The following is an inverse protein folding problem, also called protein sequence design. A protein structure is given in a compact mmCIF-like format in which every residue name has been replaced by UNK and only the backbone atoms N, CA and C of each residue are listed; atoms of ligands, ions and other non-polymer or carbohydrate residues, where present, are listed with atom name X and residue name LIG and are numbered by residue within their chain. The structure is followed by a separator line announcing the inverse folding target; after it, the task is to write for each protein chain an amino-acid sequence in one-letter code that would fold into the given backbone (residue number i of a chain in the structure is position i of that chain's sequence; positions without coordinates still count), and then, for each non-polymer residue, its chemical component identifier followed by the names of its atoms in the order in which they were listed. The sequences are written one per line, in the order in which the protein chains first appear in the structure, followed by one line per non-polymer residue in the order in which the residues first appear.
data_IF_484639179306
#
_entry.id   IF_484639179306
#
_cell.length_a   1.000
_cell.length_b   1.000
_cell.length_c   1.000
_cell.angle_alpha   90.00
_cell.angle_beta   90.00
_cell.angle_gamma   90.00
#
_symmetry.space_group_name_H-M   'P 1'
#
loop_
_entity.id
_entity.type
_entity.pdbx_description
1 polymer ?
#
# COMPACT_ATOMS: atom_id res chain seq x y z
N UNK A 1 -4.36 12.76 17.64
CA UNK A 1 -4.70 12.06 16.52
C UNK A 1 -3.63 11.36 15.92
N UNK A 2 -2.41 11.98 16.24
CA UNK A 2 -1.13 10.93 15.43
C UNK A 2 -1.37 9.42 16.05
N UNK A 3 -1.55 9.48 17.19
CA UNK A 3 -1.34 8.26 17.89
C UNK A 3 -2.12 7.32 17.44
N UNK A 4 -3.66 7.95 16.91
CA UNK A 4 -4.30 6.91 16.47
C UNK A 4 -3.94 6.59 15.43
N UNK A 5 -3.61 7.33 14.58
CA UNK A 5 -2.80 6.71 12.72
C UNK A 5 -2.11 5.93 13.08
N UNK A 6 -1.21 6.12 13.97
CA UNK A 6 0.31 5.08 14.36
C UNK A 6 -0.56 3.68 14.70
N UNK A 7 -1.62 3.72 15.69
CA UNK A 7 -1.86 2.59 16.04
C UNK A 7 -2.85 1.81 14.81
N UNK A 8 -3.50 2.48 14.08
CA UNK A 8 -4.29 1.78 13.02
C UNK A 8 -3.63 1.53 11.67
N UNK A 9 -1.99 2.14 11.75
CA UNK A 9 -1.40 1.41 10.95
C UNK A 9 -0.31 0.45 11.19
N UNK A 10 -0.03 0.17 12.88
CA UNK A 10 0.43 -0.88 13.25
C UNK A 10 -0.45 -1.96 13.19
N UNK A 11 -1.92 -2.30 13.08
CA UNK A 11 -3.08 -2.71 13.50
C UNK A 11 -3.07 -3.58 11.84
N UNK A 12 -3.06 -2.88 10.73
CA UNK A 12 -2.72 -2.89 9.44
C UNK A 12 -1.92 -3.41 8.68
N UNK A 13 -0.88 -3.35 9.73
CA UNK A 13 0.74 -4.16 9.13
C UNK A 13 0.79 -5.40 9.93
N UNK A 14 0.27 -6.15 10.92
CA UNK A 14 -0.33 -7.09 11.50
C UNK A 14 -1.06 -8.10 10.82
N UNK A 15 -2.37 -7.12 10.19
CA UNK A 15 -2.67 -8.00 9.62
C UNK A 15 -2.13 -8.08 8.28
N UNK A 16 -1.87 -7.36 7.77
CA UNK A 16 -0.92 -7.74 6.40
C UNK A 16 -0.44 -9.07 6.42
N UNK A 17 0.82 -8.98 7.58
CA UNK A 17 1.38 -9.88 8.01
C UNK A 17 1.22 -11.59 7.87
N UNK A 18 0.14 -11.42 8.90
CA UNK A 18 -0.84 -12.64 9.40
C UNK A 18 -1.22 -13.11 8.11
N UNK A 19 -1.72 -12.43 7.00
CA UNK A 19 -2.73 -12.53 5.70
C UNK A 19 -1.41 -13.35 4.45
N UNK A 20 -0.13 -12.97 4.52
CA UNK A 20 0.62 -13.41 4.00
C UNK A 20 1.62 -14.52 4.76
N UNK A 21 1.21 -15.09 5.63
CA UNK A 21 1.50 -16.46 6.52
C UNK A 21 0.62 -17.27 6.02
N UNK A 22 -0.62 -16.57 6.31
CA UNK A 22 -1.86 -17.85 6.05
C UNK A 22 -1.22 -18.44 4.78
N UNK A 23 -1.16 -17.44 3.99
CA UNK A 23 -1.10 -17.92 1.68
C UNK A 23 -0.14 -18.71 2.42
N UNK A 24 1.47 -18.58 3.14
CA UNK A 24 2.30 -19.61 2.09
C UNK A 24 1.38 -21.13 3.08
N UNK A 25 1.24 -21.38 4.04
CA UNK A 25 0.84 -22.30 4.91
C UNK A 25 -0.54 -22.70 3.98
N UNK A 26 -1.53 -21.99 3.67
CA UNK A 26 -2.50 -22.66 2.55
C UNK A 26 -1.78 -22.73 1.95
N UNK A 27 -0.89 -22.65 0.57
CA UNK A 27 -0.39 -22.61 -0.76
C UNK A 27 0.45 -24.30 0.19
N UNK A 28 0.97 -24.36 0.74
CA UNK A 28 1.80 -25.68 1.09
C UNK A 28 0.55 -26.59 1.43
N UNK A 29 -0.29 -26.19 2.13
CA UNK A 29 -0.84 -27.62 2.60
C UNK A 29 -1.88 -28.07 1.26
N UNK A 30 -2.88 -26.86 0.55
CA UNK A 30 -2.68 -27.27 -1.13
C UNK A 30 -2.38 -28.07 -2.01
N UNK A 31 -0.97 -27.92 -2.15
CA UNK A 31 0.31 -28.72 -2.97
C UNK A 31 0.04 -30.20 -1.84
N UNK A 32 0.06 -29.99 -0.95
CA UNK A 32 0.44 -31.45 -0.27
C UNK A 32 -1.19 -32.09 -0.24
N UNK A 33 -2.41 -31.24 -0.04
CA UNK A 33 -3.50 -32.72 -0.03
C UNK A 33 -3.83 -32.62 -1.66
N UNK A 34 -3.23 -31.53 -3.39
CA UNK A 34 -3.46 -32.31 -4.38
C UNK A 34 -2.50 -33.35 -4.43
N UNK A 35 -1.14 -33.53 -3.74
CA UNK A 35 -0.03 -34.38 -3.89
C UNK A 35 -1.05 -35.99 -3.30
N UNK A 36 -1.46 -36.53 -2.40
CA UNK A 36 -1.99 -37.05 -1.86
C UNK A 36 -3.50 -37.14 -2.25
N UNK A 37 -4.27 -36.27 -3.09
CA UNK A 37 -5.31 -36.82 -3.67
C UNK A 37 -5.21 -37.39 -5.43
N UNK A 38 -4.22 -36.67 -5.63
CA UNK A 38 -3.75 -37.16 -7.29
C UNK A 38 -3.22 -38.90 -7.05
N UNK A 39 -2.57 -39.33 -5.55
CA UNK A 39 -2.10 -40.60 -5.57
C UNK A 39 -3.27 -41.76 -5.33
N UNK A 40 -4.17 -40.95 -4.65
CA UNK A 40 -5.87 -41.68 -4.63
C UNK A 40 -6.76 -42.02 -5.66
N UNK A 41 -6.53 -40.50 -6.87
CA UNK A 41 -7.10 -41.16 -8.28
C UNK A 41 -6.18 -41.96 -9.05
N UNK A 42 -5.33 -41.90 -8.94
CA UNK A 42 -4.46 -43.00 -9.61
C UNK A 42 -4.72 -44.21 -8.63
N UNK A 43 -4.98 -44.80 -7.71
CA UNK A 43 -5.29 -46.15 -7.46
C UNK A 43 -6.56 -46.22 -7.65
N UNK A 44 -7.66 -45.69 -7.90
CA UNK A 44 -9.07 -45.56 -8.47
C UNK A 44 -8.81 -46.28 -10.23
N UNK A 45 -7.74 -45.00 -10.73
CA UNK A 45 -7.30 -45.69 -12.02
C UNK A 45 -7.48 -46.90 -12.62
N UNK A 46 -6.41 -47.12 -11.77
CA UNK A 46 -5.38 -48.15 -11.93
C UNK A 46 -6.56 -49.60 -11.47
N UNK A 47 -7.26 -49.15 -10.55
CA UNK A 47 -8.38 -50.59 -10.78
C UNK A 47 -9.31 -50.45 -11.57
N UNK A 48 -9.92 -49.11 -12.10
CA UNK A 48 -10.40 -49.35 -13.46
C UNK A 48 -9.94 -50.17 -14.25
N UNK A 49 -8.84 -49.47 -15.17
CA UNK A 49 -7.97 -50.14 -16.10
C UNK A 49 -8.27 -51.28 -15.78
N UNK A 50 -7.41 -52.25 -14.78
CA UNK A 50 -7.96 -53.97 -14.37
C UNK A 50 -9.05 -54.29 -14.88
N UNK A 51 -10.50 -53.13 -14.65
CA UNK A 51 -11.65 -54.07 -14.62
C UNK A 51 -12.14 -54.03 -15.82
N UNK A 52 -11.37 -52.55 -16.77
CA UNK A 52 -11.35 -53.20 -18.31
C UNK A 52 -10.72 -54.25 -18.64
N UNK A 53 -9.65 -54.33 -18.54
CA UNK A 53 -8.70 -55.38 -18.75
C UNK A 53 -9.14 -57.00 -18.76
N UNK A 54 -9.48 -56.89 -17.23
CA UNK A 54 -10.61 -58.40 -16.85
C UNK A 54 -11.35 -58.75 -17.93
N UNK A 55 -12.33 -57.44 -18.24
CA UNK A 55 -13.84 -57.99 -19.29
C UNK A 55 -13.40 -58.09 -20.24
N UNK A 56 -12.19 -57.56 -21.21
CA UNK A 56 -11.93 -58.17 -21.92
C UNK A 56 -10.93 -59.23 -22.38
N UNK A 57 -11.00 -59.87 -21.01
CA UNK A 57 -10.45 -61.21 -20.72
C UNK A 57 -10.78 -62.49 -21.59
N UNK A 58 -10.74 -63.55 -22.32
CA UNK A 58 -10.99 -64.62 -22.77
C UNK A 58 -12.15 -65.85 -21.97
N UNK A 59 -12.41 -65.30 -20.59
CA UNK A 59 -12.95 -66.13 -19.38
C UNK A 59 -13.88 -66.00 -19.43
N UNK A 60 -15.15 -66.74 -20.82
CA UNK A 60 -16.41 -66.50 -20.78
C UNK A 60 -17.51 -67.22 -19.33
N UNK A 61 -16.80 -68.06 -18.71
CA UNK A 61 -17.22 -68.67 -17.06
C UNK A 61 -16.83 -67.81 -15.94
N UNK A 62 -15.86 -66.71 -16.30
CA UNK A 62 -15.86 -65.72 -14.76
C UNK A 62 -17.05 -65.13 -14.44
N UNK A 63 -17.79 -64.89 -12.96
CA UNK A 63 -18.26 -63.67 -13.08
C UNK A 63 -17.92 -62.51 -13.07
N UNK A 64 -18.33 -61.49 -14.40
CA UNK A 64 -17.67 -60.39 -14.68
C UNK A 64 -18.67 -59.66 -13.53
N UNK A 65 -19.53 -59.62 -13.29
CA UNK A 65 -20.52 -58.64 -12.33
C UNK A 65 -19.89 -57.67 -11.58
N UNK A 66 -18.36 -58.24 -10.95
CA UNK A 66 -18.10 -56.99 -9.90
C UNK A 66 -16.82 -56.50 -11.26
N UNK A 67 -16.27 -56.40 -11.98
CA UNK A 67 -15.64 -55.53 -12.76
C UNK A 67 -16.46 -54.47 -13.48
N UNK A 68 -17.76 -55.01 -14.28
CA UNK A 68 -18.93 -54.14 -14.35
C UNK A 68 -19.05 -53.31 -13.36
N UNK A 69 -19.32 -53.60 -11.96
CA UNK A 69 -19.57 -52.30 -10.87
C UNK A 69 -18.77 -51.49 -10.73
N UNK A 70 -17.36 -52.18 -11.22
CA UNK A 70 -16.48 -51.38 -11.44
C UNK A 70 -16.61 -49.62 -12.03
N UNK A 71 -16.47 -50.26 -12.97
CA UNK A 71 -17.09 -49.29 -14.45
C UNK A 71 -17.89 -48.63 -14.82
N UNK A 72 -19.16 -49.17 -14.26
CA UNK A 72 -20.13 -48.77 -14.13
C UNK A 72 -20.43 -47.81 -13.00
N UNK A 73 -19.64 -48.03 -11.81
CA UNK A 73 -19.46 -47.01 -10.47
C UNK A 73 -18.90 -45.52 -10.91
N UNK A 74 -17.72 -45.53 -11.97
CA UNK A 74 -17.20 -44.87 -12.32
C UNK A 74 -17.87 -43.74 -13.15
N UNK A 75 -18.36 -42.47 -11.72
CA UNK A 75 -19.18 -41.00 -12.65
C UNK A 75 -18.03 -40.02 -12.61
N UNK A 76 -17.05 -40.03 -12.53
CA UNK A 76 -15.77 -38.73 -12.11
C UNK A 76 -15.10 -39.12 -13.14
N UNK A 77 -14.00 -40.18 -13.33
CA UNK A 77 -12.63 -40.06 -14.24
C UNK A 77 -13.29 -40.34 -15.83
N UNK A 78 -13.04 -39.48 -16.78
CA UNK A 78 -13.22 -39.03 -17.76
C UNK A 78 -12.25 -39.96 -18.30
N UNK A 79 -12.40 -41.21 -19.20
CA UNK A 79 -11.91 -42.13 -19.77
C UNK A 79 -12.47 -42.23 -21.24
N UNK A 80 -11.34 -42.36 -22.20
CA UNK A 80 -11.55 -42.71 -24.03
C UNK A 80 -10.82 -44.02 -24.22
N UNK A 81 -11.71 -44.91 -24.98
CA UNK A 81 -11.56 -46.06 -25.40
C UNK A 81 -11.10 -45.71 -26.69
N UNK A 82 -9.56 -46.67 -27.53
CA UNK A 82 -9.55 -46.22 -28.96
C UNK A 82 -9.05 -47.47 -29.37
N UNK A 83 -8.87 -47.97 -30.64
CA UNK A 83 -8.58 -48.72 -31.22
C UNK A 83 -6.78 -48.30 -31.67
N UNK A 84 -6.02 -49.51 -31.97
CA UNK A 84 -4.58 -49.15 -32.79
C UNK A 84 -4.45 -48.11 -33.73
N UNK A 85 -5.48 -47.84 -34.44
CA UNK A 85 -5.66 -46.27 -35.08
C UNK A 85 -6.20 -44.96 -34.47
N UNK A 86 -6.58 -44.90 -33.57
CA UNK A 86 -6.71 -44.08 -32.34
C UNK A 86 -8.19 -43.99 -32.68
N UNK A 87 -8.92 -44.79 -33.05
CA UNK A 87 -10.33 -44.28 -33.53
C UNK A 87 -11.44 -44.74 -32.06
N UNK A 88 -12.11 -43.70 -31.81
CA UNK A 88 -12.47 -43.53 -30.80
C UNK A 88 -13.95 -45.02 -30.47
N UNK A 89 -13.56 -45.71 -29.86
CA UNK A 89 -14.71 -47.01 -30.07
C UNK A 89 -15.61 -47.00 -28.40
N UNK A 90 -15.28 -45.90 -27.41
CA UNK A 90 -15.98 -45.78 -26.59
C UNK A 90 -15.79 -44.69 -25.34
N UNK A 91 -16.53 -43.78 -24.95
CA UNK A 91 -16.14 -42.48 -24.37
C UNK A 91 -17.10 -42.75 -22.74
N UNK A 92 -16.32 -42.43 -21.62
CA UNK A 92 -17.06 -42.42 -20.24
C UNK A 92 -17.04 -41.10 -19.49
N UNK A 93 -17.96 -40.48 -19.06
CA UNK A 93 -17.73 -39.38 -18.26
C UNK A 93 -17.30 -37.85 -18.97
N UNK A 94 -17.73 -37.88 -20.79
CA UNK A 94 -17.13 -37.05 -21.52
C UNK A 94 -18.52 -36.78 -22.84
N UNK A 95 -18.64 -35.43 -22.78
CA UNK A 95 -19.34 -34.66 -23.93
C UNK A 95 -18.78 -35.13 -25.11
N UNK A 96 -18.78 -36.10 -25.81
CA UNK A 96 -17.93 -36.72 -27.31
C UNK A 96 -19.44 -36.83 -27.84
N UNK A 97 -19.24 -36.58 -29.11
CA UNK A 97 -19.95 -36.78 -30.33
C UNK A 97 -18.99 -37.79 -31.39
N UNK A 98 -19.16 -38.48 -31.21
CA UNK A 98 -18.64 -39.75 -32.00
C UNK A 98 -18.40 -39.76 -33.77
N UNK A 99 -19.80 -38.81 -34.37
CA UNK A 99 -20.34 -38.79 -35.28
C UNK A 99 -19.27 -37.54 -36.08
N UNK A 100 -18.84 -36.62 -35.31
CA UNK A 100 -18.11 -35.31 -35.44
C UNK A 100 -16.58 -35.45 -35.35
N UNK A 101 -15.90 -36.47 -34.07
CA UNK A 101 -15.03 -36.83 -33.83
C UNK A 101 -14.41 -38.25 -33.48
N UNK A 102 -14.67 -38.86 -34.54
CA UNK A 102 -14.72 -40.49 -34.60
C UNK A 102 -13.18 -40.48 -34.42
N UNK A 103 -12.33 -39.64 -34.47
CA UNK A 103 -10.59 -40.35 -34.10
C UNK A 103 -10.22 -39.30 -33.30
N UNK A 104 -9.42 -40.06 -31.87
CA UNK A 104 -8.45 -39.15 -30.76
C UNK A 104 -7.29 -38.54 -31.69
N UNK A 105 -7.92 -37.23 -31.53
CA UNK A 105 -6.99 -36.33 -32.33
C UNK A 105 -6.75 -34.78 -32.07
N UNK A 106 -5.72 -33.93 -32.16
CA UNK A 106 -6.04 -32.87 -32.20
C UNK A 106 -5.72 -32.30 -30.41
N UNK A 107 -6.35 -31.08 -30.16
CA UNK A 107 -6.37 -30.46 -28.55
C UNK A 107 -7.28 -31.92 -27.81
N UNK A 108 -8.23 -33.03 -28.07
CA UNK A 108 -8.38 -33.94 -27.83
C UNK A 108 -7.33 -34.99 -27.35
N UNK A 109 -6.38 -35.14 -28.06
CA UNK A 109 -5.33 -35.95 -27.71
C UNK A 109 -4.31 -35.36 -26.75
N UNK A 110 -4.29 -34.09 -26.77
CA UNK A 110 -3.77 -33.43 -25.90
C UNK A 110 -3.78 -33.32 -24.43
N UNK A 111 -5.02 -33.19 -24.35
CA UNK A 111 -5.69 -33.40 -23.00
C UNK A 111 -5.99 -34.57 -22.03
N UNK A 112 -5.77 -35.57 -23.46
CA UNK A 112 -5.56 -36.90 -22.31
C UNK A 112 -4.32 -37.92 -22.57
N UNK A 113 -3.37 -37.03 -23.81
CA UNK A 113 -1.88 -37.46 -23.36
C UNK A 113 -1.15 -37.11 -22.46
N UNK A 114 -2.00 -36.72 -20.77
CA UNK A 114 -1.00 -36.39 -19.47
C UNK A 114 -0.34 -37.54 -18.99
N UNK A 115 -1.37 -38.18 -19.46
CA UNK A 115 -1.10 -39.96 -18.53
C UNK A 115 -1.06 -40.91 -19.73
N UNK A 116 0.30 -41.75 -19.83
CA UNK A 116 0.28 -42.97 -20.68
C UNK A 116 -0.89 -43.60 -20.57
N UNK A 117 -1.68 -44.34 -21.45
CA UNK A 117 -2.94 -45.26 -21.62
C UNK A 117 -2.32 -46.24 -21.01
N UNK A 118 -3.26 -46.97 -20.94
CA UNK A 118 -3.16 -48.32 -20.59
C UNK A 118 -3.57 -49.28 -21.43
N UNK A 119 -2.89 -49.80 -21.89
CA UNK A 119 -2.81 -50.76 -23.01
C UNK A 119 -3.90 -52.25 -22.19
N UNK A 120 -4.46 -52.36 -23.40
CA UNK A 120 -5.82 -53.75 -22.93
C UNK A 120 -5.52 -54.47 -24.64
N UNK A 121 -4.89 -55.33 -24.35
CA UNK A 121 -4.70 -56.90 -24.95
C UNK A 121 -6.25 -57.30 -25.15
N UNK A 122 -7.03 -57.27 -26.34
CA UNK A 122 -8.17 -57.99 -26.94
C UNK A 122 -7.56 -59.05 -27.48
N UNK A 123 -8.65 -59.61 -28.25
CA UNK A 123 -8.65 -61.09 -28.61
C UNK A 123 -8.54 -60.57 -30.18
N UNK A 124 -7.26 -61.66 -30.85
CA UNK A 124 -7.15 -61.51 -32.15
C UNK A 124 -5.98 -60.61 -32.64
N UNK A 125 -5.47 -60.30 -31.90
CA UNK A 125 -3.90 -59.25 -31.74
C UNK A 125 -4.31 -58.16 -31.56
N UNK A 126 -5.60 -57.54 -31.48
CA UNK A 126 -5.99 -56.07 -31.42
C UNK A 126 -5.83 -55.29 -30.17
N UNK A 127 -5.20 -54.14 -30.48
CA UNK A 127 -4.76 -53.52 -28.85
C UNK A 127 -5.91 -53.04 -28.64
N UNK A 128 -5.98 -52.77 -28.12
CA UNK A 128 -7.07 -50.95 -27.67
C UNK A 128 -6.30 -50.33 -26.45
N UNK A 129 -6.50 -48.74 -26.15
CA UNK A 129 -5.95 -48.20 -25.56
C UNK A 129 -6.77 -47.11 -24.92
N UNK A 130 -6.95 -47.52 -22.97
CA UNK A 130 -7.40 -46.99 -22.19
C UNK A 130 -7.24 -45.38 -21.98
N UNK A 131 -7.23 -44.56 -22.56
CA UNK A 131 -7.01 -42.93 -22.48
C UNK A 131 -7.22 -42.33 -21.28
N UNK A 132 -7.01 -41.72 -20.13
CA UNK A 132 -7.60 -40.97 -18.84
C UNK A 132 -6.76 -39.41 -18.50
N UNK A 133 -7.67 -38.95 -17.91
CA UNK A 133 -7.42 -37.74 -17.38
C UNK A 133 -7.91 -37.73 -15.75
N UNK A 134 -7.33 -36.70 -14.88
CA UNK A 134 -7.79 -36.65 -13.91
C UNK A 134 -9.66 -35.81 -13.88
N UNK A 135 -9.65 -36.08 -12.42
CA UNK A 135 -11.16 -36.48 -12.42
C UNK A 135 -11.55 -34.82 -12.76
N UNK A 136 -13.48 -34.81 -12.85
CA UNK A 136 -14.07 -33.59 -13.10
C UNK A 136 -13.54 -33.15 -11.48
N UNK A 137 -14.17 -33.37 -10.36
CA UNK A 137 -14.41 -33.00 -9.01
C UNK A 137 -12.60 -32.50 -9.12
N UNK A 138 -11.64 -33.53 -9.00
CA UNK A 138 -10.30 -32.82 -9.43
C UNK A 138 -9.79 -31.36 -9.76
N UNK A 139 -10.08 -31.65 -10.61
CA UNK A 139 -9.61 -30.12 -11.51
C UNK A 139 -10.72 -29.20 -11.20
N UNK A 140 -12.11 -29.49 -11.34
CA UNK A 140 -12.81 -28.32 -10.62
C UNK A 140 -12.77 -27.53 -9.10
N UNK A 141 -12.05 -28.47 -8.18
CA UNK A 141 -11.48 -28.17 -6.58
C UNK A 141 -10.51 -27.40 -6.85
N UNK A 142 -9.30 -27.87 -7.53
CA UNK A 142 -7.64 -27.55 -8.31
C UNK A 142 -7.87 -25.80 -8.62
N UNK A 143 -9.36 -25.68 -9.60
CA UNK A 143 -9.61 -24.05 -10.22
C UNK A 143 -10.03 -23.60 -8.86
N UNK A 144 -10.83 -24.15 -8.30
CA UNK A 144 -11.51 -23.00 -7.17
C UNK A 144 -10.61 -22.68 -6.31
N UNK A 145 -9.97 -23.46 -5.85
CA UNK A 145 -8.80 -23.73 -4.74
C UNK A 145 -7.73 -22.09 -4.74
N UNK A 146 -7.63 -22.76 -6.33
CA UNK A 146 -6.35 -21.92 -6.66
C UNK A 146 -6.78 -20.03 -7.30
N UNK A 147 -8.05 -20.25 -7.61
CA UNK A 147 -8.95 -18.87 -7.87
C UNK A 147 -9.03 -18.42 -6.60
N UNK A 148 -9.39 -19.00 -5.40
CA UNK A 148 -9.35 -18.51 -3.84
C UNK A 148 -8.45 -17.41 -3.48
N UNK A 149 -7.43 -18.62 -3.73
CA UNK A 149 -5.67 -18.17 -3.58
C UNK A 149 -5.56 -17.22 -4.09
N UNK A 150 -5.64 -16.44 -5.31
CA UNK A 150 -5.52 -15.19 -6.27
C UNK A 150 -6.13 -14.46 -5.65
N UNK A 151 -7.67 -14.64 -5.50
CA UNK A 151 -8.84 -13.63 -4.79
C UNK A 151 -8.07 -13.49 -3.71
N UNK A 152 -7.70 -14.07 -2.51
CA UNK A 152 -7.01 -13.19 -1.26
C UNK A 152 -5.98 -12.56 -1.17
N UNK A 153 -5.17 -13.23 -2.45
CA UNK A 153 -3.55 -11.99 -2.49
C UNK A 153 -4.09 -10.86 -2.54
N UNK A 154 -5.20 -10.91 -3.82
CA UNK A 154 -5.53 -9.06 -4.25
C UNK A 154 -6.17 -8.41 -2.88
N UNK A 155 -6.90 -9.22 -2.36
CA UNK A 155 -7.83 -8.44 -1.52
C UNK A 155 -6.77 -7.97 -0.68
N UNK A 156 -5.83 -9.04 0.35
CA UNK A 156 -4.95 -8.47 1.17
C UNK A 156 -4.03 -7.09 0.63
N UNK A 157 -3.18 -7.72 -0.92
CA UNK A 157 -2.68 -6.37 -1.39
C UNK A 157 -3.08 -4.97 -1.67
N UNK A 158 -4.29 -5.12 -1.83
CA UNK A 158 -5.47 -3.80 -2.26
C UNK A 158 -5.75 -3.17 -1.18
N UNK A 159 -5.47 -4.21 0.04
CA UNK A 159 -6.27 -3.51 1.35
C UNK A 159 -5.40 -2.97 2.43
N UNK A 160 -4.11 -3.26 2.01
CA UNK A 160 -2.59 -2.57 2.69
C UNK A 160 -2.03 -1.69 2.48
N UNK A 161 -1.49 -0.72 3.48
CA UNK A 161 -1.02 0.26 3.47
C UNK A 161 0.39 0.25 2.58
N UNK A 162 0.69 1.32 1.95
CA UNK A 162 1.78 1.46 1.11
C UNK A 162 3.31 1.58 1.68
N UNK A 163 3.10 0.93 2.89
CA UNK A 163 4.51 1.01 4.13
C UNK A 163 5.27 -0.33 3.58
N UNK A 164 6.56 0.06 3.60
CA UNK A 164 7.50 -1.34 2.98
C UNK A 164 7.54 -1.76 4.79
N UNK A 165 7.96 -3.44 4.26
CA UNK A 165 7.64 -4.18 5.49
C UNK A 165 8.56 -5.08 5.42
N UNK A 166 9.42 -5.66 6.67
CA UNK A 166 10.51 -6.82 6.24
C UNK A 166 10.01 -7.78 7.88
N UNK A 167 9.84 -8.99 7.89
CA UNK A 167 9.53 -9.98 8.68
C UNK A 167 10.92 -10.88 8.55
N UNK A 168 11.13 -10.79 10.08
CA UNK A 168 12.50 -11.70 10.04
C UNK A 168 11.98 -12.47 11.42
N UNK A 169 12.93 -13.60 11.48
CA UNK A 169 12.94 -14.30 12.37
C UNK A 169 13.23 -14.22 14.15
N UNK A 170 13.18 -15.15 14.77
CA UNK A 170 13.08 -14.44 16.31
C UNK A 170 14.30 -14.04 16.86
N UNK A 171 15.30 -14.11 16.15
CA UNK A 171 16.80 -13.82 16.45
C UNK A 171 16.82 -12.49 15.90
N UNK A 172 16.17 -11.94 15.07
CA UNK A 172 16.23 -11.15 14.00
C UNK A 172 17.56 -10.93 13.25
N UNK A 173 18.20 -11.83 12.80
CA UNK A 173 19.30 -12.21 11.84
C UNK A 173 18.81 -12.70 10.30
N UNK A 174 17.39 -13.45 10.66
CA UNK A 174 17.44 -14.08 8.56
C UNK A 174 15.94 -13.17 8.25
N UNK A 175 15.92 -12.87 7.42
CA UNK A 175 14.73 -11.67 6.72
C UNK A 175 14.02 -13.12 6.04
N UNK A 176 12.53 -13.30 6.13
CA UNK A 176 11.92 -14.51 5.91
C UNK A 176 10.75 -14.12 5.02
N UNK A 177 10.50 -12.25 5.28
CA UNK A 177 9.31 -12.21 4.54
C UNK A 177 9.73 -10.65 3.89
N UNK A 178 9.85 -9.75 2.77
CA UNK A 178 9.55 -8.60 2.29
C UNK A 178 8.61 -8.49 1.78
N UNK A 179 7.95 -6.75 2.18
CA UNK A 179 6.45 -7.05 1.37
C UNK A 179 6.40 -5.10 1.01
N UNK A 180 5.57 -4.72 0.01
CA UNK A 180 5.90 -3.34 -0.43
C UNK A 180 7.22 -2.60 -0.76
N UNK A 181 7.59 -3.56 -1.03
CA UNK A 181 9.32 -3.09 -1.81
C UNK A 181 9.38 -3.77 -3.07
N UNK A 182 9.86 -2.44 -4.06
CA UNK A 182 9.45 -3.43 -5.24
C UNK A 182 10.81 -4.24 -5.64
N UNK A 183 10.05 -5.01 -6.74
CA UNK A 183 10.70 -6.28 -7.01
C UNK A 183 12.18 -6.04 -7.61
N UNK A 184 12.57 -5.09 -8.25
CA UNK A 184 14.33 -4.50 -8.53
C UNK A 184 14.73 -4.49 -6.71
N UNK A 185 14.20 -3.89 -5.75
CA UNK A 185 14.95 -3.81 -4.75
C UNK A 185 14.93 -4.86 -3.82
N UNK A 186 13.87 -6.09 -3.93
CA UNK A 186 14.03 -6.99 -3.19
C UNK A 186 14.96 -8.15 -3.77
N UNK A 187 16.09 -8.18 -4.42
CA UNK A 187 17.49 -8.43 -4.90
C UNK A 187 18.23 -8.44 -3.80
N UNK A 188 18.52 -6.74 -3.78
CA UNK A 188 19.47 -6.44 -3.19
C UNK A 188 19.57 -6.60 -1.45
N UNK A 189 20.60 -7.69 -1.62
CA UNK A 189 20.63 -8.00 0.30
C UNK A 189 20.88 -6.43 0.76
N UNK A 190 21.80 -5.84 0.62
CA UNK A 190 22.56 -4.56 0.86
C UNK A 190 21.53 -3.92 1.42
N UNK A 191 20.64 -3.10 0.07
CA UNK A 191 20.11 -2.78 0.66
C UNK A 191 18.66 -2.75 1.73
N UNK A 192 18.33 -4.26 1.40
CA UNK A 192 17.56 -4.46 2.46
C UNK A 192 17.96 -4.75 4.04
N UNK A 193 19.40 -5.09 4.34
CA UNK A 193 19.97 -4.80 5.34
C UNK A 193 19.62 -3.38 5.76
N UNK A 194 20.44 -2.30 5.00
CA UNK A 194 20.41 -0.84 5.35
C UNK A 194 18.93 -0.37 5.49
N UNK A 195 17.69 -0.89 4.96
CA UNK A 195 16.83 -0.46 5.54
C UNK A 195 15.83 -1.63 6.77
N UNK A 196 16.28 -2.25 6.99
CA UNK A 196 16.00 -2.92 8.30
C UNK A 196 16.64 -1.91 9.50
N UNK A 197 17.87 -1.60 9.42
CA UNK A 197 19.08 -1.01 10.25
C UNK A 197 17.64 -0.11 10.60
N UNK A 198 17.69 1.03 9.32
CA UNK A 198 16.78 2.20 9.18
C UNK A 198 15.43 1.90 9.73
N UNK A 199 14.72 1.10 9.54
CA UNK A 199 13.49 0.73 10.48
C UNK A 199 13.50 0.30 11.84
N UNK A 200 14.61 -0.46 12.27
CA UNK A 200 15.00 -0.68 13.87
C UNK A 200 15.60 0.61 14.48
N UNK A 201 15.78 1.92 13.96
CA UNK A 201 16.17 2.80 14.76
C UNK A 201 14.77 3.96 14.33
N UNK A 202 13.88 3.61 13.67
CA UNK A 202 12.33 4.52 13.61
C UNK A 202 11.28 3.84 14.41
N UNK A 203 11.07 2.48 14.59
CA UNK A 203 10.44 1.82 15.20
C UNK A 203 10.46 0.60 16.10
N UNK A 204 9.52 0.68 17.13
CA UNK A 204 10.18 -0.78 17.71
C UNK A 204 9.16 -1.60 16.82
N UNK A 205 9.75 -2.86 16.64
CA UNK A 205 9.12 -4.16 16.03
C UNK A 205 8.04 -4.57 16.80
N UNK A 206 6.72 -5.17 15.45
CA UNK A 206 6.03 -5.63 15.89
C UNK A 206 6.01 -6.98 16.10
N UNK A 207 5.85 -7.40 17.13
CA UNK A 207 6.13 -9.39 17.38
C UNK A 207 4.55 -10.22 17.12
N UNK A 208 4.86 -10.91 16.61
CA UNK A 208 3.36 -12.05 16.27
C UNK A 208 3.85 -13.45 16.43
N UNK A 209 3.12 -13.98 17.12
CA UNK A 209 3.32 -15.31 17.60
C UNK A 209 2.25 -16.21 16.66
N UNK A 210 2.56 -16.60 15.78
CA UNK A 210 1.56 -17.57 15.27
C UNK A 210 1.34 -18.59 15.63
N UNK A 211 0.45 -19.54 15.57
CA UNK A 211 0.02 -20.28 16.09
C UNK A 211 0.59 -21.67 15.17
N UNK A 212 1.52 -22.68 16.71
CA UNK A 212 2.77 -23.14 16.64
C UNK A 212 4.11 -22.68 15.34
N UNK A 213 4.63 -21.84 15.73
CA UNK A 213 5.55 -20.83 15.41
C UNK A 213 6.31 -20.26 16.04
N UNK A 214 7.89 -20.23 16.12
CA UNK A 214 8.67 -19.36 16.86
C UNK A 214 7.91 -18.01 16.57
N UNK A 215 8.27 -17.17 17.69
CA UNK A 215 8.18 -15.62 17.82
C UNK A 215 8.66 -14.82 16.22
N UNK A 216 8.06 -14.01 15.55
CA UNK A 216 8.62 -13.40 14.77
C UNK A 216 8.68 -11.80 14.92
N UNK A 217 9.68 -11.08 14.21
CA UNK A 217 10.33 -9.33 14.40
C UNK A 217 9.33 -9.00 13.09
N UNK A 218 8.47 -8.44 13.19
CA UNK A 218 8.54 -7.22 11.75
C UNK A 218 8.71 -5.86 11.86
N UNK A 219 9.27 -5.13 11.08
CA UNK A 219 9.85 -4.08 10.94
C UNK A 219 9.43 -3.33 9.78
N UNK A 220 8.85 -1.76 10.39
CA UNK A 220 8.49 -1.43 8.59
C UNK A 220 8.73 0.23 9.27
N UNK A 221 8.51 1.12 8.46
CA UNK A 221 8.88 2.69 8.56
C UNK A 221 7.37 3.37 8.75
N UNK A 222 7.78 4.59 9.03
CA UNK A 222 6.85 5.32 9.31
C UNK A 222 6.26 6.13 7.70
N UNK A 223 4.69 5.76 7.79
CA UNK A 223 4.37 6.56 6.21
C UNK A 223 4.44 7.82 6.22
N UNK A 224 4.63 8.35 4.76
CA UNK A 224 4.46 9.67 4.84
C UNK A 224 3.69 10.77 5.70
N UNK A 225 1.99 10.50 5.68
CA UNK A 225 0.80 11.22 5.84
C UNK A 225 1.10 11.00 7.43
N UNK A 226 1.87 10.14 8.36
CA UNK A 226 2.59 10.07 9.81
C UNK A 226 3.41 11.12 10.00
N UNK A 227 4.62 11.48 8.66
CA UNK A 227 5.16 12.43 9.36
C UNK A 227 4.25 13.87 8.64
N UNK A 228 3.90 14.06 7.93
CA UNK A 228 2.91 14.88 7.72
C UNK A 228 2.49 15.52 8.68
N UNK A 229 1.65 14.60 9.48
CA UNK A 229 0.55 15.13 10.66
C UNK A 229 1.41 15.55 11.71
N UNK A 230 2.48 14.87 11.92
CA UNK A 230 3.38 15.14 12.95
C UNK A 230 4.09 16.83 12.52
N UNK A 231 4.95 17.22 11.82
CA UNK A 231 5.41 18.35 11.36
C UNK A 231 4.63 19.12 10.85
N UNK A 232 3.36 19.36 10.12
CA UNK A 232 2.99 20.43 9.52
C UNK A 232 2.24 21.49 10.31
N UNK A 233 1.63 20.80 11.88
CA UNK A 233 1.40 22.09 12.37
C UNK A 233 2.21 22.98 13.41
N UNK A 234 3.60 22.36 12.97
CA UNK A 234 4.67 23.39 13.93
C UNK A 234 5.13 24.23 12.72
N UNK A 235 4.86 23.97 11.54
CA UNK A 235 5.09 24.67 10.54
C UNK A 235 3.98 26.38 10.37
N UNK A 236 2.68 25.74 10.82
CA UNK A 236 1.81 26.63 10.71
C UNK A 236 2.07 27.64 11.84
N UNK A 237 2.33 26.66 13.00
CA UNK A 237 2.54 27.94 14.21
C UNK A 237 3.77 29.18 13.66
N UNK A 238 4.86 28.32 12.99
CA UNK A 238 5.90 29.38 13.06
C UNK A 238 5.64 30.04 11.70
N UNK A 239 4.67 29.82 10.31
CA UNK A 239 3.78 30.51 9.92
C UNK A 239 2.99 31.99 10.66
N UNK A 240 2.17 31.46 11.94
CA UNK A 240 1.13 32.52 12.44
C UNK A 240 2.14 33.87 13.32
N UNK A 241 3.58 33.26 13.67
CA UNK A 241 4.00 33.80 14.59
C UNK A 241 5.23 34.61 13.14
N UNK A 242 5.43 34.46 12.18
CA UNK A 242 5.85 34.92 11.31
C UNK A 242 4.50 36.80 10.79
N UNK A 243 3.39 36.07 10.91
CA UNK A 243 2.13 37.30 10.49
C UNK A 243 2.11 37.91 11.44
N UNK A 244 2.17 37.36 12.96
CA UNK A 244 2.08 38.34 14.13
C UNK A 244 3.21 39.27 13.99
N UNK A 245 4.70 38.85 14.03
CA UNK A 245 5.73 39.56 13.92
C UNK A 245 5.17 40.50 12.93
N UNK A 246 4.99 40.33 11.82
CA UNK A 246 4.75 41.74 10.83
C UNK A 246 3.45 42.69 11.13
N UNK A 247 2.83 41.73 11.77
CA UNK A 247 1.23 42.79 12.25
C UNK A 247 2.35 44.10 13.75
N UNK A 248 2.77 43.25 14.67
CA UNK A 248 3.23 44.10 15.29
C UNK A 248 4.06 45.51 15.16
N UNK A 249 4.72 44.86 13.75
CA UNK A 249 5.89 45.66 13.10
C UNK A 249 5.05 47.42 12.46
N UNK A 250 3.91 46.52 11.74
CA UNK A 250 3.73 47.50 11.08
C UNK A 250 2.75 48.95 12.23
N UNK A 251 1.69 48.09 12.93
CA UNK A 251 0.86 48.91 13.95
C UNK A 251 2.15 49.69 14.85
N UNK A 252 3.08 49.10 15.34
CA UNK A 252 4.27 50.25 15.81
C UNK A 252 4.92 51.16 14.88
N UNK A 253 5.17 50.90 13.64
CA UNK A 253 5.58 51.71 12.38
C UNK A 253 4.45 53.21 12.52
N UNK A 254 2.99 52.53 12.62
CA UNK A 254 1.64 53.51 12.25
C UNK A 254 1.82 53.97 13.19
N UNK A 255 1.60 54.03 14.61
CA UNK A 255 1.74 54.40 15.77
C UNK A 255 3.30 55.33 15.82
N UNK A 256 3.67 55.38 16.00
CA UNK A 256 5.13 56.13 15.79
C UNK A 256 5.17 57.46 14.83
N UNK A 257 4.66 57.05 13.61
CA UNK A 257 4.35 57.91 12.57
C UNK A 257 3.11 58.58 13.31
N UNK A 258 1.72 58.24 13.05
CA UNK A 258 0.73 59.44 14.05
C UNK A 258 1.31 60.70 15.05
N UNK A 259 2.22 59.75 15.78
CA UNK A 259 3.14 60.56 16.58
C UNK A 259 3.56 61.53 16.35
N UNK A 260 4.74 61.47 15.47
CA UNK A 260 5.89 61.87 15.12
C UNK A 260 4.78 63.46 13.83
N UNK A 261 3.87 62.77 13.33
CA UNK A 261 2.90 63.63 12.68
C UNK A 261 2.13 64.81 13.68
N UNK A 262 1.43 64.28 14.64
CA UNK A 262 0.98 65.19 15.62
C UNK A 262 1.63 66.22 16.26
N UNK A 263 3.21 65.72 16.81
CA UNK A 263 4.36 66.82 17.52
C UNK A 263 4.76 67.71 15.93
N UNK A 264 5.18 67.24 14.56
CA UNK A 264 5.40 68.21 13.57
C UNK A 264 4.16 69.21 13.68
N UNK A 265 2.66 68.83 13.77
CA UNK A 265 1.27 69.43 13.53
C UNK A 265 1.35 70.53 14.74
N UNK A 266 2.06 70.00 16.42
CA UNK A 266 2.22 70.97 17.25
C UNK A 266 2.73 72.29 17.34
N UNK A 267 4.05 71.70 16.81
CA UNK A 267 5.30 72.68 16.42
C UNK A 267 5.00 73.64 15.56
N UNK A 268 4.53 73.29 14.69
CA UNK A 268 3.80 74.12 13.29
C UNK A 268 2.68 75.33 14.18
N UNK A 269 1.97 74.52 14.90
CA UNK A 269 1.29 75.74 15.44
C UNK A 269 1.48 76.52 16.56
N UNK A 270 2.03 75.89 16.70
CA UNK A 270 2.88 76.41 18.34
C UNK A 270 4.28 77.64 17.50
N UNK A 271 4.53 77.23 16.64
CA UNK A 271 5.34 78.57 16.18
C UNK A 271 4.33 79.90 15.53
N UNK A 272 3.31 79.54 15.33
CA UNK A 272 2.25 80.40 13.96
C UNK A 272 1.60 81.07 15.50
N UNK A 273 0.99 80.24 16.61
CA UNK A 273 0.84 80.99 17.66
C UNK A 273 1.80 82.42 18.37
N UNK A 274 3.17 81.98 18.65
CA UNK A 274 4.20 82.79 19.65
C UNK A 274 4.36 83.84 18.33
N UNK A 275 4.39 83.58 16.80
CA UNK A 275 4.60 84.80 16.39
C UNK A 275 3.34 85.90 15.95
N UNK A 276 2.43 85.78 16.42
CA UNK A 276 1.42 86.61 16.33
C UNK A 276 1.74 87.87 17.41
N UNK A 277 1.82 87.38 18.69
CA UNK A 277 2.46 88.22 20.20
C UNK A 277 3.75 88.64 19.77
N UNK A 278 4.77 87.73 19.48
CA UNK A 278 5.81 88.77 19.20
C UNK A 278 5.76 89.55 18.33
N UNK A 279 4.90 89.75 16.89
CA UNK A 279 4.79 90.55 16.03
C UNK A 279 3.69 92.02 16.27
N UNK A 280 3.23 92.11 18.21
CA UNK A 280 2.85 92.56 18.56
C UNK A 280 3.48 93.48 19.17
N UNK A 281 4.51 92.99 19.77
CA UNK A 281 5.66 92.91 20.89
C UNK A 281 6.84 94.13 19.97
N UNK A 282 6.87 93.60 18.70
CA UNK A 282 7.93 94.21 18.05
C UNK A 282 7.33 95.78 17.38
N UNK A 283 6.03 95.82 17.14
CA UNK A 283 5.38 97.36 16.85
C UNK A 283 5.23 97.76 18.05
N UNK A 284 5.03 97.85 19.44
CA UNK A 284 5.27 98.26 20.47
C UNK A 284 6.69 98.83 20.73
N UNK A 285 7.49 98.28 20.40
CA UNK A 285 8.97 98.36 20.27
C UNK A 285 9.20 99.76 19.37
N UNK A 286 8.27 99.47 18.14
CA UNK A 286 8.81 100.33 17.00
C UNK A 286 7.77 101.89 17.64
N UNK A 287 6.69 101.41 17.68
CA UNK A 287 5.70 102.69 18.42
C UNK A 287 6.84 104.17 19.08
N UNK A 288 7.30 103.08 20.51
CA UNK A 288 8.19 103.78 21.00
C UNK A 288 9.50 104.17 21.04
N UNK A 289 9.75 103.81 20.27
CA UNK A 289 11.34 104.25 19.35
C UNK A 289 11.51 105.72 19.25
N UNK A 290 10.23 106.79 19.33
CA UNK A 290 10.99 108.38 19.17
C UNK A 290 11.37 109.00 20.90
N UNK A 291 11.08 107.86 21.96
CA UNK A 291 11.23 108.46 23.56
C UNK A 291 12.63 108.33 23.92
N UNK A 292 13.59 109.33 24.13
CA UNK A 292 14.66 109.44 24.44
C UNK A 292 15.07 108.79 25.76
N UNK A 293 14.10 108.67 26.40
CA UNK A 293 14.23 108.21 28.18
C UNK A 293 14.10 106.53 28.41
N UNK A 294 14.05 106.16 27.41
CA UNK A 294 13.62 104.64 27.12
C UNK A 294 14.46 103.94 25.71
N UNK A 295 15.08 104.34 25.17
CA UNK A 295 15.55 104.06 24.28
C UNK A 295 17.04 102.87 24.72
N UNK A 296 17.57 102.86 25.67
CA UNK A 296 18.91 101.65 25.95
C UNK A 296 17.96 100.68 26.92
N UNK A 297 16.59 100.52 26.84
CA UNK A 297 15.73 99.45 27.06
C UNK A 297 15.33 98.72 26.07
N UNK A 298 15.13 99.60 25.07
CA UNK A 298 14.23 99.37 23.93
C UNK A 298 15.03 98.58 22.90
N UNK A 299 16.35 98.68 23.40
CA UNK A 299 17.26 98.13 22.63
C UNK A 299 17.66 96.59 22.99
N UNK A 300 17.26 96.32 24.66
CA UNK A 300 17.61 95.11 25.22
C UNK A 300 16.21 94.62 24.94
N UNK A 301 15.55 95.17 24.51
CA UNK A 301 13.70 93.73 24.68
C UNK A 301 13.65 93.75 23.02
N UNK A 302 14.32 94.24 22.40
CA UNK A 302 14.71 94.38 20.66
C UNK A 302 15.63 93.31 20.45
N UNK A 303 16.83 92.95 20.90
CA UNK A 303 17.69 91.89 21.01
C UNK A 303 16.89 90.82 21.45
N UNK A 304 16.47 90.75 22.75
CA UNK A 304 15.55 89.80 22.90
C UNK A 304 14.39 88.89 22.22
N UNK A 305 13.81 89.72 21.73
CA UNK A 305 12.97 89.74 20.93
C UNK A 305 13.19 88.90 19.28
N UNK A 306 13.71 89.21 18.91
CA UNK A 306 14.79 89.12 18.04
C UNK A 306 15.62 87.63 17.80
N UNK A 307 15.78 87.46 19.12
CA UNK A 307 16.44 85.50 19.41
C UNK A 307 14.96 85.19 19.64
N UNK A 308 14.43 85.28 20.35
CA UNK A 308 13.00 84.62 20.03
C UNK A 308 11.83 84.12 18.67
N UNK A 309 12.31 84.94 17.92
CA UNK A 309 12.17 85.16 16.42
C UNK A 309 12.87 84.00 15.87
N UNK A 310 14.11 84.14 16.15
CA UNK A 310 15.01 82.95 15.31
C UNK A 310 14.91 81.09 16.10
N UNK A 311 14.28 81.41 16.92
CA UNK A 311 13.94 79.81 17.48
C UNK A 311 12.68 79.46 17.62
N UNK A 312 11.85 80.18 17.13
CA UNK A 312 10.58 79.83 16.13
C UNK A 312 10.07 79.42 15.31
#
# INVERSE_FOLDING_TARGET
MVNKVQERERENIRIWASAIHKRAELVRTTDLFFSQLQQEERKKVNLLAKAYEKINEKNLNEDLTFYIDIITSNTTIPVIQTNDKNEIVGSMNLDLNLDSQPILNGKLLEEFNHYPPVVLDYYDNEKFYLYYKDSRIFTETQKMLLDLNESFIKDVLTNTSAVPVIITDSARSKILFVGNIGDEKTSDTVFLEHLLLQMRAQNEPIHIELAGQEKQSIFYSDSDLQKQLTYYPMLVFVAIGFFILFAYVAFSTAQTSAQNKLWAGLAKETAHQIGTPLSSMLAWVELLRPNESVQNLLVEIEKDLKRLETIS
#
